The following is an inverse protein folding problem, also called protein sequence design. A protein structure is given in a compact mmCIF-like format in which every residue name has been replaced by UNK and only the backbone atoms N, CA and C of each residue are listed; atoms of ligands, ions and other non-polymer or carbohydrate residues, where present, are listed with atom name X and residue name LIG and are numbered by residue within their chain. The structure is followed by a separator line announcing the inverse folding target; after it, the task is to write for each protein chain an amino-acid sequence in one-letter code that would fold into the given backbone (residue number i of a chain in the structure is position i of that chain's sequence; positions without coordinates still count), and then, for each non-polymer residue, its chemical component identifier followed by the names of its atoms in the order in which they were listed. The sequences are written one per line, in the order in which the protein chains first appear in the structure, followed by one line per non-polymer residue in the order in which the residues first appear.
data_IF_520522536434
#
_entry.id   IF_520522536434
#
_cell.length_a   1.000
_cell.length_b   1.000
_cell.length_c   1.000
_cell.angle_alpha   90.00
_cell.angle_beta   90.00
_cell.angle_gamma   90.00
#
_symmetry.space_group_name_H-M   'P 1'
#
loop_
_entity.id
_entity.type
_entity.pdbx_description
1 polymer ?
#
# COMPACT_ATOMS: atom_id res chain seq x y z
N UNK A 1 -54.35 5.71 -2.95
CA UNK A 1 -53.59 5.15 -1.81
C UNK A 1 -52.31 4.89 -2.20
N UNK A 2 -50.96 5.26 -1.79
CA UNK A 2 -49.77 5.15 -1.70
C UNK A 2 -49.23 4.11 -0.86
N UNK A 3 -48.19 3.12 -1.03
CA UNK A 3 -47.26 3.51 -0.86
C UNK A 3 -46.09 2.48 -1.72
N UNK A 4 -44.78 3.74 -2.40
CA UNK A 4 -43.76 3.35 -3.04
C UNK A 4 -42.65 3.12 -1.91
N UNK A 5 -42.21 1.50 -2.41
CA UNK A 5 -41.10 0.97 -1.74
C UNK A 5 -39.65 0.86 -2.75
N UNK A 6 -39.19 1.80 -2.36
CA UNK A 6 -38.06 2.53 -3.11
C UNK A 6 -36.95 1.00 -2.42
N UNK A 7 -35.84 0.97 -3.99
CA UNK A 7 -34.12 0.80 -4.21
C UNK A 7 -33.57 0.68 -2.77
N UNK A 8 -33.21 -0.66 -2.73
CA UNK A 8 -31.40 -0.73 -2.14
C UNK A 8 -30.64 -1.85 -3.48
N UNK A 9 -30.08 -0.47 -4.60
CA UNK A 9 -28.76 -0.92 -5.24
C UNK A 9 -27.67 -1.53 -4.47
N UNK A 10 -27.88 -2.61 -4.67
CA UNK A 10 -26.03 -3.15 -3.76
C UNK A 10 -25.54 -3.24 -4.91
N UNK A 11 -24.93 -1.56 -4.67
CA UNK A 11 -23.65 -1.67 -5.15
C UNK A 11 -22.66 -2.42 -4.69
N UNK A 12 -22.40 -3.52 -5.38
CA UNK A 12 -20.74 -3.65 -5.48
C UNK A 12 -19.68 -2.73 -5.38
N UNK A 13 -19.58 -2.11 -4.67
CA UNK A 13 -18.01 -1.59 -4.83
C UNK A 13 -16.92 -2.60 -4.68
N UNK A 14 -16.53 -2.07 -6.03
CA UNK A 14 -15.13 -2.90 -6.26
C UNK A 14 -14.53 -1.85 -5.50
N UNK A 15 -13.91 -1.79 -4.28
CA UNK A 15 -13.06 -1.88 -3.35
C UNK A 15 -12.28 -2.55 -4.57
N UNK A 16 -10.61 -1.35 -4.99
CA UNK A 16 -10.08 -1.55 -6.05
C UNK A 16 -8.73 -2.01 -4.35
N UNK A 17 -8.65 -3.30 -4.36
CA UNK A 17 -7.49 -3.84 -3.43
C UNK A 17 -6.12 -3.56 -4.63
N UNK A 18 -5.62 -2.17 -3.17
CA UNK A 18 -4.67 -1.57 -3.68
C UNK A 18 -3.76 -2.36 -3.61
N UNK A 19 -3.37 -3.07 -4.90
CA UNK A 19 -2.18 -3.99 -4.93
C UNK A 19 -1.10 -3.44 -5.08
N UNK A 20 -0.15 -3.67 -4.00
CA UNK A 20 1.08 -3.13 -4.21
C UNK A 20 1.61 -2.59 -5.48
N UNK A 21 2.21 -1.75 -5.65
CA UNK A 21 2.90 -1.34 -6.97
C UNK A 21 3.70 -2.28 -7.68
N UNK A 22 3.88 -3.04 -8.48
CA UNK A 22 5.13 -4.22 -9.21
C UNK A 22 5.62 -2.81 -9.73
N UNK A 23 6.97 -2.21 -9.34
CA UNK A 23 7.75 -1.78 -9.88
C UNK A 23 9.00 -2.68 -10.89
N UNK A 24 9.14 -3.75 -10.58
CA UNK A 24 9.69 -4.83 -11.76
C UNK A 24 9.22 -4.22 -13.37
N UNK A 25 8.15 -3.78 -14.14
CA UNK A 25 8.59 -3.38 -15.14
C UNK A 25 8.69 -1.91 -15.26
N UNK A 26 8.08 -0.73 -14.58
CA UNK A 26 9.13 0.49 -14.78
C UNK A 26 10.93 0.58 -14.22
N UNK A 27 11.53 -0.63 -13.37
CA UNK A 27 12.91 -0.80 -13.62
C UNK A 27 13.47 -0.87 -14.86
N UNK A 28 12.53 -2.07 -15.50
CA UNK A 28 12.67 -2.75 -16.89
C UNK A 28 13.17 -1.78 -17.35
N UNK A 29 12.09 -1.01 -17.81
CA UNK A 29 11.57 0.26 -19.02
C UNK A 29 12.40 1.48 -18.43
N UNK A 30 13.02 1.83 -16.91
CA UNK A 30 14.08 2.59 -17.01
C UNK A 30 15.48 1.95 -18.14
N UNK A 31 16.12 0.41 -17.50
CA UNK A 31 16.83 -0.05 -17.92
C UNK A 31 16.91 -0.25 -19.41
N UNK A 32 15.90 -0.09 -20.29
CA UNK A 32 15.82 -0.14 -21.68
C UNK A 32 15.97 1.30 -22.13
N UNK A 33 15.87 2.27 -21.70
CA UNK A 33 15.98 3.44 -22.31
C UNK A 33 17.42 4.05 -21.77
N UNK A 34 17.66 3.78 -20.53
CA UNK A 34 19.00 4.12 -20.15
C UNK A 34 20.46 3.36 -21.09
N UNK A 35 19.93 2.31 -21.56
CA UNK A 35 20.72 1.40 -22.18
C UNK A 35 21.37 2.50 -23.35
N UNK A 36 20.15 3.70 -24.17
CA UNK A 36 20.13 4.15 -25.57
C UNK A 36 20.85 6.20 -25.12
N UNK A 37 20.68 5.91 -23.95
CA UNK A 37 21.20 7.41 -23.67
C UNK A 37 22.60 7.98 -22.62
N UNK A 38 22.57 9.02 -22.68
CA UNK A 38 24.10 9.47 -22.22
C UNK A 38 23.92 9.65 -20.80
N UNK A 39 24.44 8.41 -20.31
CA UNK A 39 24.43 8.85 -18.52
C UNK A 39 25.39 9.54 -18.01
N UNK A 40 26.06 10.36 -18.59
CA UNK A 40 26.78 11.32 -17.63
C UNK A 40 25.91 12.70 -18.10
N UNK A 41 24.90 12.57 -18.71
CA UNK A 41 24.15 13.79 -18.67
C UNK A 41 23.50 14.27 -17.14
N UNK A 42 22.98 15.44 -17.38
CA UNK A 42 22.63 15.91 -15.58
C UNK A 42 21.14 15.16 -15.59
N UNK A 43 20.16 15.25 -16.72
CA UNK A 43 19.07 14.53 -16.56
C UNK A 43 19.40 13.02 -16.36
N UNK A 44 20.16 12.27 -16.76
CA UNK A 44 20.43 10.87 -16.20
C UNK A 44 21.38 10.82 -14.99
N UNK A 45 21.73 11.59 -14.54
CA UNK A 45 21.88 11.60 -13.39
C UNK A 45 20.97 11.66 -12.62
N UNK A 46 20.01 13.04 -12.67
CA UNK A 46 18.80 13.29 -11.85
C UNK A 46 17.92 11.49 -11.91
N UNK A 47 17.80 10.98 -12.77
CA UNK A 47 17.01 9.67 -13.36
C UNK A 47 17.81 9.03 -12.50
N UNK A 48 18.50 8.38 -12.12
CA UNK A 48 19.60 7.47 -11.17
C UNK A 48 18.66 7.85 -9.79
N UNK A 49 19.36 8.72 -9.86
CA UNK A 49 19.16 9.58 -7.94
C UNK A 49 17.91 9.22 -7.56
N UNK A 50 16.57 9.97 -8.69
CA UNK A 50 15.31 9.27 -8.52
C UNK A 50 14.79 7.92 -8.39
N UNK A 51 15.35 6.70 -9.59
CA UNK A 51 15.52 5.65 -9.60
C UNK A 51 15.59 5.03 -8.11
N UNK A 52 17.10 5.56 -7.34
CA UNK A 52 17.82 4.72 -5.91
C UNK A 52 16.59 5.12 -5.25
N UNK A 53 16.11 6.31 -5.44
CA UNK A 53 15.38 7.15 -4.12
C UNK A 53 13.56 5.74 -4.31
N UNK A 54 13.36 5.94 -5.09
CA UNK A 54 12.16 4.92 -5.50
C UNK A 54 12.54 3.72 -4.91
N UNK A 55 13.61 3.05 -4.88
CA UNK A 55 14.06 1.74 -5.09
C UNK A 55 14.20 1.38 -3.25
N UNK A 56 14.94 2.89 -2.55
CA UNK A 56 15.28 2.79 -1.21
C UNK A 56 13.85 3.07 -0.03
N UNK A 57 12.71 3.80 -0.56
CA UNK A 57 11.73 3.90 -0.59
C UNK A 57 10.56 2.55 -0.35
N UNK A 58 10.62 1.96 -1.64
CA UNK A 58 9.93 0.30 -1.76
C UNK A 58 10.74 -0.46 -0.49
N UNK A 59 11.91 -0.65 -0.49
CA UNK A 59 12.21 -2.01 0.26
C UNK A 59 11.89 -1.43 1.96
N UNK A 60 11.73 0.37 2.50
CA UNK A 60 11.46 0.53 3.53
C UNK A 60 10.06 -0.10 3.43
N UNK A 61 8.96 0.47 2.59
CA UNK A 61 7.53 0.17 2.85
C UNK A 61 7.04 -1.25 2.65
N UNK A 62 8.02 -2.16 1.78
CA UNK A 62 7.39 -2.98 1.08
C UNK A 62 8.46 -4.54 2.45
N UNK A 63 9.48 -4.41 3.21
CA UNK A 63 9.60 -5.17 4.09
C UNK A 63 9.07 -4.87 5.02
N UNK A 64 9.15 -3.78 5.56
CA UNK A 64 9.71 -3.23 7.24
C UNK A 64 8.15 -2.52 7.32
N UNK A 65 7.40 -1.88 6.77
CA UNK A 65 5.47 -1.74 6.81
C UNK A 65 4.93 -2.45 6.49
N UNK A 66 4.61 -3.04 5.44
CA UNK A 66 3.91 -3.93 5.21
C UNK A 66 3.70 -5.76 5.95
N UNK A 67 5.13 -5.93 6.87
CA UNK A 67 5.10 -6.99 7.43
C UNK A 67 4.74 -6.80 9.00
N UNK A 68 4.77 -5.48 9.23
CA UNK A 68 4.60 -5.06 10.43
C UNK A 68 3.14 -4.51 10.52
N UNK A 69 2.30 -3.99 9.53
CA UNK A 69 0.80 -3.95 9.20
C UNK A 69 0.49 -5.10 9.58
N UNK A 70 0.78 -6.20 8.82
CA UNK A 70 0.30 -7.50 8.87
C UNK A 70 0.30 -8.00 9.77
N UNK A 71 1.68 -8.12 11.06
CA UNK A 71 1.77 -8.24 12.14
C UNK A 71 0.54 -8.06 13.28
N UNK A 72 0.93 -6.58 13.24
CA UNK A 72 -0.61 -5.93 13.68
C UNK A 72 -1.78 -6.44 13.55
N UNK A 73 -2.32 -6.73 12.45
CA UNK A 73 -3.44 -7.25 11.82
C UNK A 73 -3.87 -8.11 12.25
N UNK A 74 -2.99 -9.40 12.52
CA UNK A 74 -3.24 -10.61 12.74
C UNK A 74 -3.38 -10.75 14.33
N UNK A 75 -2.71 -9.63 14.84
CA UNK A 75 -2.58 -9.92 16.50
C UNK A 75 -3.84 -9.56 16.87
N UNK A 76 -4.36 -7.93 16.43
CA UNK A 76 -5.99 -7.51 16.67
C UNK A 76 -7.10 -8.95 16.46
N UNK A 77 -6.98 -9.39 15.03
CA UNK A 77 -7.97 -10.87 14.60
C UNK A 77 -7.48 -11.76 15.99
N UNK A 78 -6.94 -12.01 16.27
CA UNK A 78 -6.05 -13.01 17.05
C UNK A 78 -7.38 -12.77 18.94
N UNK A 79 -6.53 -11.60 18.72
CA UNK A 79 -7.46 -10.96 20.22
C UNK A 79 -8.83 -11.20 19.90
N UNK A 80 -9.63 -11.06 18.86
CA UNK A 80 -11.12 -11.10 18.91
C UNK A 80 -11.47 -12.80 18.57
N UNK A 81 -10.44 -13.60 18.40
CA UNK A 81 -10.94 -14.62 18.15
C UNK A 81 -11.14 -15.66 16.17
N UNK A 82 -10.38 -14.46 15.51
CA UNK A 82 -10.39 -14.49 14.34
C UNK A 82 -9.29 -14.62 14.11
N UNK A 83 -9.47 -16.00 12.96
CA UNK A 83 -8.32 -16.51 12.29
C UNK A 83 -7.28 -15.76 11.29
N UNK A 84 -6.01 -15.80 11.81
CA UNK A 84 -4.99 -14.87 10.74
C UNK A 84 -5.32 -14.79 9.34
N UNK A 85 -5.29 -13.64 8.75
CA UNK A 85 -5.62 -13.41 7.62
C UNK A 85 -4.26 -13.43 6.58
N UNK A 86 -4.42 -14.42 5.17
CA UNK A 86 -3.21 -14.71 4.70
C UNK A 86 -2.89 -13.67 3.28
N UNK A 87 -3.54 -12.48 3.10
CA UNK A 87 -2.93 -11.25 2.16
C UNK A 87 -4.07 -10.45 2.77
N UNK A 88 -3.93 -8.96 2.08
CA UNK A 88 -4.36 -7.76 1.74
C UNK A 88 -5.60 -7.22 1.90
N UNK A 89 -6.36 -7.52 2.66
CA UNK A 89 -8.35 -7.24 3.13
C UNK A 89 -8.26 -7.38 4.62
N UNK A 90 -7.11 -6.99 5.37
CA UNK A 90 -6.61 -7.29 6.21
C UNK A 90 -7.69 -6.46 7.48
N UNK A 91 -7.33 -5.13 7.28
CA UNK A 91 -7.33 -3.94 7.87
C UNK A 91 -9.33 -3.90 8.33
N UNK A 92 -9.73 -4.06 6.65
CA UNK A 92 -11.42 -3.98 6.85
C UNK A 92 -11.93 -4.98 7.55
N UNK A 93 -10.83 -6.09 7.55
CA UNK A 93 -11.75 -7.99 8.46
C UNK A 93 -11.48 -7.40 10.15
N UNK A 94 -10.39 -6.84 10.40
CA UNK A 94 -10.38 -6.22 11.51
C UNK A 94 -11.21 -5.20 11.73
N UNK A 95 -11.28 -4.33 11.31
CA UNK A 95 -12.79 -3.34 11.54
C UNK A 95 -13.64 -3.87 11.54
N UNK A 96 -14.30 -5.06 10.46
CA UNK A 96 -15.95 -5.64 11.09
C UNK A 96 -15.62 -6.46 12.10
N UNK A 97 -14.57 -7.24 12.45
CA UNK A 97 -14.40 -8.07 13.71
C UNK A 97 -14.50 -7.09 14.89
N UNK A 98 -13.95 -5.81 15.27
CA UNK A 98 -14.32 -5.09 16.05
C UNK A 98 -15.91 -4.18 16.26
N UNK A 99 -16.49 -4.40 15.09
CA UNK A 99 -17.77 -3.92 15.08
C UNK A 99 -18.68 -5.43 15.77
N UNK A 100 -18.40 -6.09 15.51
CA UNK A 100 -19.03 -7.61 15.72
C UNK A 100 -18.09 -8.66 16.36
N UNK A 101 -17.50 -8.90 17.40
CA UNK A 101 -16.72 -9.50 18.09
C UNK A 101 -17.23 -10.78 18.36
N UNK A 102 -16.28 -11.79 17.58
CA UNK A 102 -16.85 -13.19 18.13
C UNK A 102 -16.92 -13.51 19.76
N UNK A 103 -15.87 -12.68 20.35
CA UNK A 103 -15.78 -12.72 22.07
C UNK A 103 -16.25 -11.72 22.90
N UNK A 104 -16.61 -12.21 24.40
CA UNK A 104 -17.19 -11.53 25.61
C UNK A 104 -15.86 -10.74 25.98
N UNK A 105 -15.07 -11.19 25.85
CA UNK A 105 -14.13 -10.55 26.78
C UNK A 105 -13.38 -9.22 26.70
N UNK A 106 -13.93 -8.13 27.83
CA UNK A 106 -14.03 -6.42 27.43
C UNK A 106 -12.19 -6.27 27.55
N UNK A 107 -11.64 -6.64 28.38
CA UNK A 107 -9.60 -6.64 28.16
C UNK A 107 -9.09 -7.41 26.87
N UNK A 108 -9.54 -8.08 25.92
CA UNK A 108 -9.14 -8.32 24.94
C UNK A 108 -9.54 -7.41 23.52
N UNK A 109 -11.49 -6.90 23.82
CA UNK A 109 -11.50 -6.04 23.25
C UNK A 109 -11.26 -4.83 22.93
N UNK A 110 -10.63 -4.53 23.92
CA UNK A 110 -9.47 -3.25 24.55
C UNK A 110 -9.03 -3.65 23.63
N UNK A 111 -7.76 -4.34 23.72
CA UNK A 111 -6.22 -4.16 23.16
C UNK A 111 -6.61 -4.31 21.70
N UNK A 112 -7.63 -5.40 20.99
CA UNK A 112 -7.54 -5.15 19.63
C UNK A 112 -8.15 -4.24 19.13
N UNK A 113 -8.89 -2.96 19.86
CA UNK A 113 -9.20 -1.48 19.83
C UNK A 113 -7.77 -0.74 20.19
N UNK A 114 -6.90 -0.85 20.74
CA UNK A 114 -5.53 -0.13 20.84
C UNK A 114 -4.70 -0.55 19.40
N UNK A 115 -4.66 -1.83 19.37
CA UNK A 115 -3.90 -2.27 17.77
C UNK A 115 -4.46 -2.02 17.08
N UNK A 116 -5.85 -1.36 16.53
CA UNK A 116 -6.43 -1.10 15.49
C UNK A 116 -5.93 0.44 15.20
N UNK A 117 -5.89 0.98 16.63
CA UNK A 117 -5.61 2.76 16.36
C UNK A 117 -4.00 2.63 15.98
N UNK A 118 -3.40 1.94 16.55
CA UNK A 118 -2.22 1.89 16.33
C UNK A 118 -1.79 1.32 14.34
N UNK A 119 -2.89 0.55 14.12
CA UNK A 119 -2.74 0.50 12.45
C UNK A 119 -3.48 1.46 11.26
N UNK A 120 -4.20 2.68 12.40
CA UNK A 120 -5.13 3.81 11.77
C UNK A 120 -3.81 4.83 11.48
N UNK A 121 -2.80 4.77 12.35
CA UNK A 121 -1.29 5.52 12.47
C UNK A 121 -0.40 4.86 11.61
N UNK A 122 -0.15 3.77 11.47
CA UNK A 122 1.08 3.02 10.69
C UNK A 122 0.57 3.14 8.83
N UNK A 123 -0.67 2.84 8.47
CA UNK A 123 -1.16 2.76 7.78
C UNK A 123 -0.99 3.72 6.38
N UNK A 124 -1.45 5.19 7.36
CA UNK A 124 -1.37 6.38 5.86
C UNK A 124 -0.21 6.32 5.68
N UNK A 125 0.99 6.22 6.81
CA UNK A 125 2.53 6.13 6.70
C UNK A 125 3.23 5.27 5.36
N UNK A 126 2.53 4.01 5.28
CA UNK A 126 2.79 3.41 4.69
C UNK A 126 2.27 3.78 2.91
N UNK A 127 0.93 4.24 3.18
CA UNK A 127 0.10 4.30 1.82
C UNK A 127 1.32 5.66 1.14
N UNK A 128 1.51 7.27 2.00
CA UNK A 128 2.81 8.21 1.63
C UNK A 128 3.51 7.30 0.98
N UNK A 129 4.14 6.79 1.64
CA UNK A 129 5.89 6.16 1.17
C UNK A 129 5.32 5.47 -0.08
N UNK A 130 4.98 4.43 -0.40
CA UNK A 130 4.39 4.12 -1.88
C UNK A 130 3.85 4.99 -2.84
N UNK A 131 3.08 5.93 -2.25
CA UNK A 131 3.02 7.16 -3.41
C UNK A 131 4.14 7.43 -3.77
N UNK A 132 5.52 8.22 -2.24
CA UNK A 132 5.92 8.83 -2.85
C UNK A 132 7.13 7.88 -3.81
N UNK A 133 7.33 6.63 -3.72
CA UNK A 133 7.80 5.72 -4.65
C UNK A 133 7.97 5.38 -5.78
N UNK A 134 6.20 5.48 -5.92
CA UNK A 134 5.56 5.81 -7.65
C UNK A 134 5.89 7.25 -8.03
N UNK A 135 6.05 7.93 -7.77
CA UNK A 135 6.07 9.43 -7.54
C UNK A 135 7.60 9.16 -8.26
N UNK A 136 8.64 9.05 -7.69
CA UNK A 136 10.05 8.99 -7.94
C UNK A 136 10.34 8.31 -9.26
N UNK A 137 9.87 6.71 -9.45
CA UNK A 137 10.15 5.69 -10.60
C UNK A 137 9.57 7.04 -11.47
N UNK A 138 7.88 7.81 -11.47
CA UNK A 138 7.64 8.52 -12.51
C UNK A 138 8.53 9.35 -13.11
N UNK A 139 9.06 10.10 -11.86
CA UNK A 139 9.98 11.25 -12.13
C UNK A 139 11.32 10.75 -12.97
N UNK A 140 12.06 9.09 -12.88
CA UNK A 140 12.88 8.89 -12.81
C UNK A 140 12.92 8.47 -14.36
N UNK A 141 11.78 7.94 -14.93
CA UNK A 141 11.52 7.13 -16.59
C UNK A 141 11.72 9.25 -17.45
N UNK A 142 10.92 9.93 -16.90
CA UNK A 142 10.59 10.88 -17.60
C UNK A 142 11.98 11.46 -17.87
N UNK A 143 12.61 11.51 -16.64
CA UNK A 143 14.17 12.19 -16.54
C UNK A 143 15.10 11.52 -17.80
N UNK A 144 15.28 10.02 -17.48
CA UNK A 144 15.74 9.00 -18.34
C UNK A 144 15.67 9.25 -20.04
N UNK A 145 14.15 9.20 -19.96
CA UNK A 145 13.73 9.85 -21.67
C UNK A 145 14.25 11.36 -22.36
N UNK A 146 14.02 11.76 -21.48
CA UNK A 146 14.34 13.24 -22.04
C UNK A 146 16.05 13.59 -21.89
N UNK A 147 16.49 12.95 -21.42
CA UNK A 147 18.29 12.47 -21.46
C UNK A 147 18.56 12.77 -23.21
N UNK A 148 19.79 12.80 -23.12
CA UNK A 148 20.52 13.12 -24.62
C UNK A 148 20.67 11.46 -25.09
N UNK A 149 20.24 11.17 -26.31
CA UNK A 149 20.89 9.82 -27.04
C UNK A 149 22.48 10.16 -27.19
N UNK A 150 22.83 8.52 -26.49
CA UNK A 150 24.31 8.23 -27.03
C UNK A 150 24.82 8.77 -28.22
#
# INVERSE_FOLDING_TARGET
MNIRVAVIATLLATGSAVQAHDFTPDVTKYQQLAATKKLDSKEAIQARLALERAQGQMDQADIKMLLRIRSLTNAGLRELGEQPAFLSSEYKRLEAALANPKINDPAKVAKAREIFAQLNHEKPVYEALETEAVENMKQALNLIQAAPSK
#
